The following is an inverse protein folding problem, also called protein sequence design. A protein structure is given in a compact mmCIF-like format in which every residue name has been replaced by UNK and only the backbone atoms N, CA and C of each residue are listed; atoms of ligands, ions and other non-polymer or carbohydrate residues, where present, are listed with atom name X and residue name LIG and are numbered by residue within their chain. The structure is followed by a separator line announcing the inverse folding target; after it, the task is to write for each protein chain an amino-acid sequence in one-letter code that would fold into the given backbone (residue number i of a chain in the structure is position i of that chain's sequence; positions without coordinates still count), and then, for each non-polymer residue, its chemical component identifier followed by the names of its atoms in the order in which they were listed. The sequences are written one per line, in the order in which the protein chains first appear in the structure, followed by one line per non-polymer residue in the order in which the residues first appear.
data_IF_170965136590
#
_entry.id   IF_170965136590
#
_cell.length_a   1.000
_cell.length_b   1.000
_cell.length_c   1.000
_cell.angle_alpha   90.00
_cell.angle_beta   90.00
_cell.angle_gamma   90.00
#
_symmetry.space_group_name_H-M   'P 1'
#
loop_
_entity.id
_entity.type
_entity.pdbx_description
1 polymer ?
#
# COMPACT_ATOMS: atom_id res chain seq x y z
N UNK A 1 -2.68 20.77 5.60
CA UNK A 1 -3.88 21.05 4.81
C UNK A 1 -3.64 20.17 3.46
N UNK A 2 -4.10 18.61 4.13
CA UNK A 2 -4.76 17.76 4.89
C UNK A 2 -6.18 18.19 4.50
N UNK A 3 -6.56 18.39 3.53
CA UNK A 3 -7.84 18.24 2.78
C UNK A 3 -8.14 17.03 1.86
N UNK A 4 -7.12 15.83 1.53
CA UNK A 4 -7.35 14.95 0.70
C UNK A 4 -7.08 13.43 1.78
N UNK A 5 -7.07 13.35 2.93
CA UNK A 5 -7.13 12.29 3.98
C UNK A 5 -8.21 11.91 4.35
N UNK A 6 -9.43 13.17 4.04
CA UNK A 6 -11.03 12.01 4.69
C UNK A 6 -11.68 12.28 3.70
N UNK A 7 -11.67 12.16 2.33
CA UNK A 7 -12.52 12.17 1.33
C UNK A 7 -11.84 10.75 0.69
N UNK A 8 -10.86 10.49 0.79
CA UNK A 8 -10.60 8.98 0.21
C UNK A 8 -10.86 7.62 0.98
N UNK A 9 -10.76 7.86 1.94
CA UNK A 9 -11.41 6.85 3.41
C UNK A 9 -12.66 5.92 2.90
N UNK A 10 -13.86 6.98 2.20
CA UNK A 10 -15.01 6.01 2.65
C UNK A 10 -15.29 5.65 1.11
N UNK A 11 -14.31 5.82 -0.48
CA UNK A 11 -15.19 4.91 -1.58
C UNK A 11 -13.83 3.99 -2.28
N UNK A 12 -12.68 4.01 -1.33
CA UNK A 12 -11.48 2.96 -1.25
C UNK A 12 -11.73 1.28 -1.57
N UNK A 13 -12.89 0.80 -2.14
CA UNK A 13 -13.14 -0.39 -2.20
C UNK A 13 -12.35 -1.60 -2.38
N UNK A 14 -10.97 -0.86 -2.94
CA UNK A 14 -10.05 -1.80 -3.72
C UNK A 14 -9.02 -1.33 -3.77
N UNK A 15 -8.09 -1.63 -3.55
CA UNK A 15 -6.44 -1.25 -3.14
C UNK A 15 -5.44 -1.97 -4.76
N UNK A 16 -5.15 -1.43 -5.42
CA UNK A 16 -4.31 -1.77 -6.00
C UNK A 16 -2.66 -1.50 -6.40
N UNK A 17 -1.92 -2.15 -5.45
CA UNK A 17 -0.57 -1.86 -5.23
C UNK A 17 0.40 -2.54 -6.52
N UNK A 18 1.14 -1.55 -7.32
CA UNK A 18 1.70 -1.83 -8.50
C UNK A 18 3.49 -2.08 -7.65
N UNK A 19 3.98 -3.25 -7.58
CA UNK A 19 5.23 -3.50 -7.15
C UNK A 19 5.75 -3.96 -8.04
N UNK A 20 7.14 -4.05 -7.67
CA UNK A 20 8.28 -4.60 -8.88
C UNK A 20 8.29 -5.70 -9.46
N UNK A 21 8.10 -6.78 -8.13
CA UNK A 21 7.73 -8.00 -8.53
C UNK A 21 6.58 -8.70 -8.74
N UNK A 22 5.05 -7.87 -8.92
CA UNK A 22 4.31 -8.66 -9.00
C UNK A 22 3.11 -7.14 -8.62
N UNK A 23 1.40 -7.45 -8.73
CA UNK A 23 0.31 -6.49 -8.59
C UNK A 23 -0.26 -7.21 -7.55
N UNK A 24 -0.44 -6.42 -6.50
CA UNK A 24 -1.30 -6.91 -5.19
C UNK A 24 -2.43 -6.17 -5.55
N UNK A 25 -3.71 -7.03 -5.34
CA UNK A 25 -5.37 -6.57 -5.42
C UNK A 25 -5.78 -7.22 -4.45
N UNK A 26 -6.29 -5.99 -3.97
CA UNK A 26 -6.87 -6.61 -2.73
C UNK A 26 -8.57 -5.55 -2.52
N UNK A 27 -9.74 -6.01 -2.66
CA UNK A 27 -10.97 -5.91 -1.98
C UNK A 27 -11.23 -5.16 -0.66
N UNK A 28 -10.78 -3.99 -0.03
CA UNK A 28 -10.62 -3.57 0.93
C UNK A 28 -10.43 -2.42 1.25
N UNK A 29 -10.45 -1.86 2.37
CA UNK A 29 -10.52 -0.25 2.72
C UNK A 29 -8.89 -0.17 3.20
N UNK A 30 -8.62 1.25 3.16
CA UNK A 30 -7.16 1.52 2.86
C UNK A 30 -6.66 1.90 4.06
N UNK A 31 -7.60 1.89 4.84
CA UNK A 31 -6.98 1.72 6.52
C UNK A 31 -6.68 0.26 7.26
N UNK A 32 -7.74 -0.63 6.45
CA UNK A 32 -7.34 -1.90 7.22
C UNK A 32 -6.04 -2.71 6.11
N UNK A 33 -5.94 -2.31 5.01
CA UNK A 33 -4.92 -2.75 3.73
C UNK A 33 -3.29 -2.16 4.56
N UNK A 34 -3.53 -0.71 5.38
CA UNK A 34 -2.01 -0.54 5.88
C UNK A 34 -1.65 -1.08 7.38
N UNK A 35 -3.00 -1.54 7.85
CA UNK A 35 -3.17 -2.00 9.71
C UNK A 35 -3.26 -3.60 9.46
N UNK A 36 -2.62 -4.15 7.97
CA UNK A 36 -2.58 -5.77 7.95
C UNK A 36 -1.39 -6.07 8.40
N UNK A 37 -1.14 -6.63 8.64
CA UNK A 37 0.58 -7.37 9.07
C UNK A 37 0.61 -8.14 7.68
N UNK A 38 0.02 -9.51 7.59
CA UNK A 38 0.03 -10.08 6.21
C UNK A 38 0.02 -9.28 5.10
N UNK A 39 -0.32 -7.77 4.75
CA UNK A 39 -0.25 -7.35 3.80
C UNK A 39 1.32 -6.76 3.64
N UNK A 40 1.91 -6.26 4.93
CA UNK A 40 2.97 -5.20 5.40
C UNK A 40 4.17 -6.78 5.27
N UNK A 41 4.18 -8.34 5.36
CA UNK A 41 4.94 -8.78 4.71
C UNK A 41 4.85 -9.34 3.60
N UNK A 42 3.86 -9.05 2.88
CA UNK A 42 4.04 -9.69 1.53
C UNK A 42 4.13 -8.59 0.62
N UNK A 43 4.14 -6.94 1.07
CA UNK A 43 5.07 -6.22 0.36
C UNK A 43 6.30 -6.35 0.46
N UNK A 44 6.74 -6.22 1.40
CA UNK A 44 7.94 -6.74 1.86
C UNK A 44 8.84 -8.04 1.14
N UNK A 45 7.94 -9.21 0.96
CA UNK A 45 8.85 -10.11 -0.21
C UNK A 45 8.67 -9.61 -1.64
N UNK A 46 7.34 -8.96 -2.16
CA UNK A 46 7.31 -8.23 -3.17
C UNK A 46 8.25 -6.80 -3.29
N UNK A 47 8.84 -6.42 -2.70
CA UNK A 47 10.10 -5.37 -2.70
C UNK A 47 11.24 -6.25 -2.68
N UNK A 48 11.21 -7.40 -2.08
CA UNK A 48 12.74 -8.02 -2.01
C UNK A 48 12.91 -8.18 -3.41
N UNK A 49 14.30 -7.83 -3.77
CA UNK A 49 15.11 -7.80 -4.93
C UNK A 49 15.17 -6.41 -5.15
N UNK A 50 14.23 -5.64 -5.12
CA UNK A 50 14.38 -4.12 -5.98
C UNK A 50 15.24 -3.71 -5.10
N UNK A 51 16.74 -3.43 -5.21
CA UNK A 51 17.93 -2.63 -4.18
C UNK A 51 17.45 -1.25 -4.61
N UNK A 52 16.32 -0.81 -4.56
CA UNK A 52 16.38 0.78 -4.44
C UNK A 52 15.37 1.11 -2.96
N UNK A 53 16.09 1.50 -2.01
CA UNK A 53 15.74 1.85 -1.15
C UNK A 53 14.98 3.23 -0.94
N UNK A 54 14.07 3.44 -1.40
CA UNK A 54 12.95 4.14 -1.05
C UNK A 54 12.98 4.88 0.23
N UNK A 55 14.42 5.84 0.26
CA UNK A 55 14.20 6.91 1.50
C UNK A 55 13.63 7.69 1.13
N UNK A 56 12.00 7.39 1.65
CA UNK A 56 11.55 8.30 1.89
C UNK A 56 11.88 9.75 3.07
N UNK A 57 12.18 10.40 2.08
CA UNK A 57 12.81 11.92 2.88
C UNK A 57 11.21 12.71 3.50
N UNK A 58 11.41 12.77 4.43
CA UNK A 58 10.52 13.45 5.26
C UNK A 58 10.75 14.96 5.15
#
# INVERSE_FOLDING_TARGET
NSHDHEFISSIANRIVEITPNGIIDRMMGFDDYISDDSIAELRGKMYEGTGRKIKYRV
#
